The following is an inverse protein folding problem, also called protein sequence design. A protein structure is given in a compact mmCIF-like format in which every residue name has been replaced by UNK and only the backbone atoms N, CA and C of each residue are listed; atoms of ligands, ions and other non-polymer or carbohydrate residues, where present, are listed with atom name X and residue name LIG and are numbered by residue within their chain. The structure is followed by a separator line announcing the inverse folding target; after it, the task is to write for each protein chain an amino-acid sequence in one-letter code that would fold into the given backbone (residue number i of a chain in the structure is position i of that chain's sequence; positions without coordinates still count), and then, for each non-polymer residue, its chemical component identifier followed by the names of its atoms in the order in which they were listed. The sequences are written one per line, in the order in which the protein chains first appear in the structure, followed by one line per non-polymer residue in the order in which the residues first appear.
data_IF_209191929968
#
_entry.id   IF_209191929968
#
_cell.length_a   1.000
_cell.length_b   1.000
_cell.length_c   1.000
_cell.angle_alpha   90.00
_cell.angle_beta   90.00
_cell.angle_gamma   90.00
#
_symmetry.space_group_name_H-M   'P 1'
#
loop_
_entity.id
_entity.type
_entity.pdbx_description
1 polymer ?
#
# COMPACT_ATOMS: atom_id res chain seq x y z
N UNK A 1 12.34 -8.68 3.30
CA UNK A 1 12.13 -9.06 4.34
C UNK A 1 10.31 -9.62 4.35
N UNK A 2 9.53 -10.54 3.82
CA UNK A 2 8.01 -10.87 3.38
C UNK A 2 7.27 -9.85 4.71
N UNK A 3 6.62 -9.00 4.28
CA UNK A 3 5.19 -8.61 4.77
C UNK A 3 5.93 -6.91 5.83
N UNK A 4 7.30 -7.15 5.89
CA UNK A 4 8.15 -6.32 7.10
C UNK A 4 8.94 -5.26 6.23
N UNK A 5 9.87 -5.60 5.50
CA UNK A 5 10.40 -4.16 4.71
C UNK A 5 10.07 -4.26 2.83
N UNK A 6 9.84 -3.12 2.47
CA UNK A 6 9.52 -3.13 0.89
C UNK A 6 10.32 -2.24 0.69
N UNK A 7 10.77 -1.78 -0.66
CA UNK A 7 11.15 -1.43 -0.84
C UNK A 7 10.78 -0.59 -2.78
N UNK A 8 10.47 0.47 -3.14
CA UNK A 8 9.54 1.15 -4.25
C UNK A 8 10.86 2.29 -5.04
N UNK A 9 10.54 1.72 -6.16
CA UNK A 9 11.33 2.42 -6.78
C UNK A 9 10.57 2.99 -8.01
N UNK A 10 10.42 4.45 -8.52
CA UNK A 10 9.90 5.15 -9.39
C UNK A 10 11.17 6.24 -10.64
N UNK A 11 11.52 5.67 -11.37
CA UNK A 11 12.56 6.38 -12.57
C UNK A 11 11.45 7.41 -12.71
N UNK A 12 12.41 8.74 -12.86
CA UNK A 12 11.50 9.95 -12.94
C UNK A 12 10.48 10.07 -14.03
N UNK A 13 9.22 10.30 -14.10
CA UNK A 13 8.26 10.31 -14.68
C UNK A 13 7.17 11.36 -14.01
N UNK A 14 6.51 12.22 -15.41
CA UNK A 14 5.92 13.41 -14.69
C UNK A 14 6.46 14.42 -13.67
N UNK A 15 7.65 14.47 -13.67
CA UNK A 15 8.53 15.60 -12.97
C UNK A 15 8.33 14.99 -11.12
N UNK A 16 8.16 13.64 -11.51
CA UNK A 16 8.28 13.09 -9.76
C UNK A 16 9.41 11.59 -9.79
N UNK A 17 9.89 11.43 -9.08
CA UNK A 17 10.99 10.06 -8.71
C UNK A 17 11.25 9.89 -7.60
N UNK A 18 11.25 8.51 -7.59
CA UNK A 18 11.13 8.22 -5.96
C UNK A 18 12.37 6.99 -5.96
N UNK A 19 12.83 6.92 -4.03
CA UNK A 19 13.72 5.84 -3.86
C UNK A 19 13.60 5.64 -2.75
N UNK A 20 12.53 4.38 -2.06
CA UNK A 20 11.79 4.77 -0.95
C UNK A 20 11.53 3.35 -0.22
N UNK A 21 11.85 3.00 0.70
CA UNK A 21 11.82 1.69 1.27
C UNK A 21 10.67 2.18 2.54
N UNK A 22 9.66 1.12 2.57
CA UNK A 22 8.68 1.00 3.79
C UNK A 22 9.31 0.30 5.12
N UNK A 23 9.26 0.35 6.30
CA UNK A 23 9.56 -0.56 7.55
C UNK A 23 7.95 -0.24 8.56
N UNK A 24 7.60 -1.76 8.47
CA UNK A 24 6.50 -1.81 9.38
C UNK A 24 7.17 -1.72 10.82
N UNK A 25 5.84 -1.03 11.52
CA UNK A 25 6.62 -0.89 12.99
C UNK A 25 5.77 -2.19 13.45
N UNK A 26 4.90 -3.25 13.06
CA UNK A 26 4.26 -4.30 13.82
C UNK A 26 4.00 -4.97 11.81
N UNK A 27 3.86 -6.31 12.80
CA UNK A 27 3.16 -7.13 11.82
C UNK A 27 1.97 -6.66 11.06
N UNK A 28 1.58 -7.22 9.64
CA UNK A 28 -0.07 -6.44 9.32
C UNK A 28 -1.06 -7.31 10.16
N UNK A 29 -2.12 -6.59 10.20
CA UNK A 29 -2.78 -6.73 10.70
C UNK A 29 -3.92 -7.51 9.18
N UNK A 30 -3.95 -8.49 9.67
CA UNK A 30 -5.08 -9.05 8.59
C UNK A 30 -6.81 -8.87 8.95
N UNK A 31 -7.63 -8.07 7.96
CA UNK A 31 -8.59 -7.88 8.52
C UNK A 31 -9.87 -9.10 8.03
N UNK A 32 -11.11 -9.02 8.37
CA UNK A 32 -11.97 -10.13 8.42
C UNK A 32 -12.28 -10.11 7.05
N UNK A 33 -12.24 -11.48 6.49
CA UNK A 33 -12.65 -11.35 4.44
C UNK A 33 -14.19 -10.67 4.59
N UNK A 34 -14.12 -10.26 4.23
CA UNK A 34 -15.63 -9.34 3.06
C UNK A 34 -16.32 -10.12 2.04
N UNK A 35 -17.59 -10.96 2.94
CA UNK A 35 -18.24 -11.48 1.85
C UNK A 35 -19.68 -10.96 1.73
N UNK A 36 -20.32 -10.73 -0.13
CA UNK A 36 -21.13 -10.13 -0.10
C UNK A 36 -21.92 -11.29 -1.85
N UNK A 37 -23.02 -11.21 -1.48
CA UNK A 37 -23.63 -11.97 -2.19
C UNK A 37 -25.28 -11.31 -2.86
N UNK A 38 -25.41 -11.92 -4.06
CA UNK A 38 -26.90 -11.13 -4.92
C UNK A 38 -27.34 -12.51 -5.02
N UNK A 39 -28.55 -12.77 -4.23
CA UNK A 39 -29.25 -14.16 -4.34
C UNK A 39 -28.15 -15.49 -4.16
N UNK A 40 -27.99 -16.35 -4.99
CA UNK A 40 -27.08 -17.25 -5.09
C UNK A 40 -25.65 -16.70 -5.30
N UNK A 41 -25.35 -15.71 -6.18
CA UNK A 41 -24.03 -15.23 -7.11
C UNK A 41 -23.65 -14.35 -5.79
N UNK A 42 -21.89 -14.75 -5.82
CA UNK A 42 -21.33 -13.93 -4.98
C UNK A 42 -20.78 -12.49 -5.81
N UNK A 43 -20.89 -11.87 -4.69
CA UNK A 43 -20.66 -10.46 -5.62
C UNK A 43 -19.09 -10.01 -4.83
N UNK A 44 -18.58 -10.25 -3.83
CA UNK A 44 -17.75 -9.77 -2.83
C UNK A 44 -17.02 -10.65 -2.65
N UNK A 45 -15.74 -11.58 -2.96
CA UNK A 45 -15.16 -12.19 -1.74
C UNK A 45 -13.94 -11.79 -2.21
N UNK A 46 -13.55 -11.21 -1.07
CA UNK A 46 -12.19 -10.38 -0.71
C UNK A 46 -11.61 -10.30 0.38
N UNK A 47 -10.23 -10.79 0.67
CA UNK A 47 -9.64 -10.30 2.19
C UNK A 47 -8.31 -9.07 1.25
N UNK A 48 -8.05 -8.96 2.75
CA UNK A 48 -7.36 -7.38 3.56
C UNK A 48 -6.38 -7.33 3.95
N UNK A 49 -5.53 -7.06 3.95
CA UNK A 49 -4.54 -6.42 5.41
C UNK A 49 -4.16 -5.17 5.38
N UNK A 50 -4.06 -4.27 6.74
CA UNK A 50 -3.43 -3.36 6.84
C UNK A 50 -2.48 -3.26 7.96
N UNK A 51 -1.15 -2.26 7.71
CA UNK A 51 0.39 -2.62 8.37
C UNK A 51 0.21 -0.88 8.42
N UNK A 52 0.85 -0.23 9.66
CA UNK A 52 1.68 0.80 9.80
C UNK A 52 2.84 0.87 9.76
N UNK A 53 3.70 1.97 9.12
CA UNK A 53 4.99 1.74 8.84
C UNK A 53 5.86 3.85 9.00
N UNK A 54 6.85 3.23 9.10
CA UNK A 54 7.75 4.48 8.94
C UNK A 54 7.86 4.63 6.90
N UNK A 55 8.45 5.48 6.59
CA UNK A 55 8.88 5.66 5.25
C UNK A 55 10.45 6.36 5.62
N UNK A 56 11.32 5.75 4.53
CA UNK A 56 12.74 6.35 4.86
C UNK A 56 13.23 6.52 2.91
N UNK A 57 14.19 7.47 2.59
CA UNK A 57 14.54 7.57 1.36
C UNK A 57 14.26 9.07 0.96
N UNK A 58 14.50 8.67 -0.80
CA UNK A 58 14.49 10.72 -0.92
C UNK A 58 13.00 10.37 -2.45
N UNK A 59 12.59 11.52 -2.20
CA UNK A 59 11.18 11.78 -2.59
C UNK A 59 11.48 12.97 -3.79
N UNK A 60 11.71 13.22 -5.21
CA UNK A 60 12.11 14.05 -6.13
C UNK A 60 10.78 14.24 -6.83
N UNK A 61 10.39 15.45 -6.37
CA UNK A 61 9.28 16.74 -7.61
C UNK A 61 9.43 17.79 -7.99
N UNK A 62 9.54 17.96 -9.23
CA UNK A 62 9.60 18.96 -9.87
C UNK A 62 11.20 19.68 -9.90
N UNK A 63 11.99 18.80 -9.18
CA UNK A 63 13.00 18.83 -9.28
C UNK A 63 13.74 19.64 -7.97
N UNK A 64 12.98 19.54 -6.70
CA UNK A 64 12.84 19.41 -6.03
C UNK A 64 13.03 18.51 -4.45
N UNK A 65 14.13 17.79 -4.42
CA UNK A 65 14.57 16.45 -3.12
C UNK A 65 13.98 16.47 -1.94
N UNK A 66 13.09 16.03 -1.86
CA UNK A 66 12.79 15.80 -0.29
C UNK A 66 13.40 14.40 0.49
N UNK A 67 14.43 14.62 1.68
CA UNK A 67 14.12 13.57 2.19
C UNK A 67 12.96 13.14 3.34
N UNK A 68 13.21 11.87 3.07
CA UNK A 68 11.98 10.85 3.65
C UNK A 68 12.80 10.45 5.12
N UNK A 69 12.40 10.75 6.12
CA UNK A 69 12.90 10.77 7.01
C UNK A 69 11.73 9.88 7.91
N UNK A 70 12.07 8.47 8.53
CA UNK A 70 11.12 7.40 9.33
C UNK A 70 11.06 8.07 10.74
N UNK A 71 11.50 8.74 11.42
CA UNK A 71 11.15 9.54 12.65
C UNK A 71 10.02 10.85 11.90
N UNK A 72 9.77 11.07 11.00
CA UNK A 72 8.73 11.94 10.45
C UNK A 72 7.55 11.85 9.57
N UNK A 73 8.20 10.62 8.97
CA UNK A 73 7.08 10.30 7.89
C UNK A 73 6.72 8.68 7.68
N UNK A 74 5.08 9.13 9.24
CA UNK A 74 4.35 7.95 9.22
C UNK A 74 3.67 7.20 8.10
N UNK A 75 3.54 6.39 7.69
CA UNK A 75 1.87 5.68 7.30
C UNK A 75 0.94 4.85 7.02
N UNK A 76 0.18 4.37 6.28
CA UNK A 76 -0.39 3.06 6.40
C UNK A 76 -0.17 2.34 4.87
N UNK A 77 -0.06 1.07 4.96
CA UNK A 77 0.40 0.10 3.77
C UNK A 77 -0.89 -0.87 4.29
N UNK A 78 -1.93 -0.94 2.85
CA UNK A 78 -3.13 -1.83 2.60
C UNK A 78 -2.64 -2.42 1.51
N UNK A 79 -2.87 -3.76 1.41
CA UNK A 79 -3.59 -4.74 0.14
C UNK A 79 -5.01 -5.20 0.09
N UNK A 80 -5.20 -5.99 -0.73
CA UNK A 80 -6.48 -6.22 -1.05
C UNK A 80 -7.10 -6.77 -2.16
N UNK A 81 -7.01 -7.82 -2.03
CA UNK A 81 -7.71 -8.87 -3.08
C UNK A 81 -8.85 -9.71 -3.28
N UNK A 82 -9.04 -10.59 -4.44
CA UNK A 82 -10.41 -10.96 -4.46
C UNK A 82 -11.78 -10.46 -5.33
N UNK A 83 -12.33 -11.25 -5.50
CA UNK A 83 -13.61 -10.59 -6.15
C UNK A 83 -14.48 -9.43 -5.95
N UNK A 84 -14.19 -8.64 -6.73
CA UNK A 84 -14.78 -7.47 -6.49
C UNK A 84 -16.14 -6.87 -7.35
N UNK A 85 -17.21 -6.48 -7.37
CA UNK A 85 -17.97 -5.63 -7.81
C UNK A 85 -17.94 -5.24 -8.84
N UNK A 86 -16.77 -4.62 -9.59
CA UNK A 86 -15.74 -3.66 -10.02
C UNK A 86 -16.48 -4.00 -11.31
N UNK A 87 -17.25 -3.07 -12.22
CA UNK A 87 -16.61 -3.26 -13.71
C UNK A 87 -18.27 -4.71 -14.15
N UNK A 88 -18.93 -4.68 -13.07
CA UNK A 88 -20.47 -5.12 -13.53
C UNK A 88 -21.19 -4.54 -13.80
N UNK A 89 -21.83 -4.21 -14.95
CA UNK A 89 -22.73 -3.54 -15.70
C UNK A 89 -23.90 -3.93 -15.42
#
# INVERSE_FOLDING_TARGET
EPLRKLHIQLDETEGIAADLTWEGLFDVVQEQRHVLRAGNRVTLDAQRFAQVGTWSGQLQIDGETIDVDPARWIGTRDRSWGIRPVGEA
#
